data_IF_987807591511
#
_entry.id   IF_987807591511
#
_cell.length_a   1.000
_cell.length_b   1.000
_cell.length_c   1.000
_cell.angle_alpha   90.00
_cell.angle_beta   90.00
_cell.angle_gamma   90.00
#
_symmetry.space_group_name_H-M   'P 1'
#
loop_
_entity.id
_entity.type
_entity.pdbx_description
1 polymer ?
#
# COMPACT_ATOMS: atom_id res chain seq x y z
N UNK A 1 28.43 -31.76 2.34
CA UNK A 1 28.85 -30.59 3.21
C UNK A 1 28.32 -29.57 1.96
N UNK A 2 29.28 -29.59 0.68
CA UNK A 2 29.14 -28.64 -0.25
C UNK A 2 27.69 -28.85 -1.01
N UNK A 3 26.98 -29.71 -1.01
CA UNK A 3 25.57 -29.70 -1.76
C UNK A 3 24.87 -29.30 -1.21
N UNK A 4 24.83 -29.56 0.03
CA UNK A 4 23.28 -28.84 0.87
C UNK A 4 23.46 -27.05 0.83
N UNK A 5 24.94 -26.49 0.76
CA UNK A 5 25.02 -25.19 0.65
C UNK A 5 24.83 -24.53 -0.80
N UNK A 6 24.97 -25.47 -1.86
CA UNK A 6 24.32 -25.47 -3.38
C UNK A 6 23.13 -25.31 -3.54
N UNK A 7 22.50 -26.21 -2.28
CA UNK A 7 20.72 -26.08 -2.17
C UNK A 7 20.32 -24.60 -1.70
N UNK A 8 21.41 -24.64 -0.35
CA UNK A 8 20.59 -22.76 -0.20
C UNK A 8 20.56 -21.84 -0.91
N UNK A 9 21.92 -21.94 -1.06
CA UNK A 9 22.44 -20.87 -2.31
C UNK A 9 21.34 -20.56 -3.21
N UNK A 10 20.96 -21.82 -3.93
CA UNK A 10 19.63 -22.03 -4.97
C UNK A 10 18.57 -21.47 -4.54
N UNK A 11 17.97 -21.71 -2.92
CA UNK A 11 16.49 -21.62 -2.83
C UNK A 11 16.43 -19.73 -2.28
N UNK A 12 18.22 -19.27 -2.08
CA UNK A 12 18.08 -17.98 -1.78
C UNK A 12 17.80 -17.24 -2.96
N UNK A 13 18.88 -17.79 -4.16
CA UNK A 13 18.63 -16.99 -5.23
C UNK A 13 17.47 -16.80 -5.38
N UNK A 14 16.42 -18.17 -5.64
CA UNK A 14 15.25 -18.42 -6.47
C UNK A 14 14.02 -17.40 -5.93
N UNK A 15 14.31 -17.41 -4.78
CA UNK A 15 13.18 -16.62 -3.36
C UNK A 15 13.39 -14.87 -3.59
N UNK A 16 14.96 -14.49 -3.76
CA UNK A 16 14.64 -13.29 -3.92
C UNK A 16 14.38 -13.13 -5.46
N UNK A 17 14.87 -13.78 -6.08
CA UNK A 17 14.94 -13.35 -7.72
C UNK A 17 13.07 -13.40 -7.87
N UNK A 18 11.86 -14.07 -7.40
CA UNK A 18 10.74 -14.10 -7.26
C UNK A 18 10.28 -12.90 -6.79
N UNK A 19 10.73 -12.62 -5.45
CA UNK A 19 10.37 -11.31 -4.59
C UNK A 19 10.81 -10.43 -5.29
N UNK A 20 11.93 -10.18 -5.98
CA UNK A 20 11.95 -8.80 -6.44
C UNK A 20 11.05 -8.35 -7.69
N UNK A 21 11.09 -9.75 -8.72
CA UNK A 21 10.04 -9.81 -9.84
C UNK A 21 8.75 -9.35 -9.59
N UNK A 22 8.25 -9.22 -7.91
CA UNK A 22 7.16 -9.72 -7.75
C UNK A 22 6.87 -8.00 -7.34
N UNK A 23 7.49 -7.41 -6.42
CA UNK A 23 7.78 -6.33 -6.22
C UNK A 23 7.94 -5.25 -7.43
N UNK A 24 8.87 -5.76 -8.22
CA UNK A 24 8.97 -4.54 -9.52
C UNK A 24 7.19 -4.25 -10.25
N UNK A 25 6.56 -5.55 -10.26
CA UNK A 25 5.11 -5.77 -10.65
C UNK A 25 3.90 -4.64 -9.84
N UNK A 26 4.63 -4.74 -8.61
CA UNK A 26 3.62 -3.86 -7.30
C UNK A 26 3.62 -2.41 -7.47
N UNK A 27 4.50 -2.01 -7.68
CA UNK A 27 5.40 -1.05 -7.90
C UNK A 27 4.92 -0.79 -9.35
N UNK A 28 4.69 -1.17 -10.21
CA UNK A 28 4.22 -1.10 -11.77
C UNK A 28 2.64 -0.75 -11.68
N UNK A 29 1.85 -1.87 -10.71
CA UNK A 29 0.23 -1.69 -11.21
C UNK A 29 -0.36 -1.45 -9.71
N UNK A 30 0.16 -0.69 -8.73
CA UNK A 30 0.03 -0.22 -7.53
C UNK A 30 -1.40 1.14 -8.29
N UNK A 31 -2.52 1.44 -7.54
CA UNK A 31 -3.58 2.38 -7.67
C UNK A 31 -2.47 3.65 -7.99
N UNK A 32 -2.96 4.39 -8.57
CA UNK A 32 -1.95 5.52 -8.92
C UNK A 32 -2.56 6.73 -7.95
N UNK A 33 -1.73 7.72 -7.23
CA UNK A 33 -2.58 8.41 -6.21
C UNK A 33 -2.81 9.45 -7.55
N UNK A 34 -4.11 10.08 -8.16
CA UNK A 34 -4.21 11.06 -8.81
C UNK A 34 -3.90 12.46 -8.53
N UNK A 35 -3.44 13.53 -9.18
CA UNK A 35 -2.81 14.61 -8.85
C UNK A 35 -4.06 15.86 -8.11
N UNK A 36 -5.27 15.58 -9.17
CA UNK A 36 -6.50 15.99 -8.64
C UNK A 36 -7.94 15.37 -8.91
N UNK A 37 -8.71 15.26 -8.13
CA UNK A 37 -10.23 15.17 -8.39
C UNK A 37 -11.02 16.10 -8.61
N UNK A 38 -11.72 15.65 -9.58
CA UNK A 38 -12.71 16.97 -10.64
C UNK A 38 -13.82 16.18 -10.09
N UNK A 39 -15.19 17.57 -10.45
CA UNK A 39 -16.19 17.10 -10.55
C UNK A 39 -16.81 16.99 -12.32
N UNK A 40 -17.94 17.11 -12.51
CA UNK A 40 -18.11 17.31 -13.85
C UNK A 40 -18.30 18.37 -14.60
N UNK A 41 -18.28 19.32 -13.83
CA UNK A 41 -18.62 20.91 -13.77
C UNK A 41 -17.15 21.42 -13.81
N UNK A 42 -16.03 20.62 -13.81
CA UNK A 42 -14.69 21.27 -13.63
C UNK A 42 -14.35 21.72 -12.08
N UNK A 43 -14.98 21.47 -11.08
CA UNK A 43 -14.77 21.84 -9.91
C UNK A 43 -13.89 20.67 -9.14
N UNK A 44 -12.64 21.55 -8.66
CA UNK A 44 -11.74 20.56 -7.45
C UNK A 44 -12.15 20.22 -6.41
N UNK A 45 -12.60 18.52 -6.29
CA UNK A 45 -12.70 18.37 -5.03
C UNK A 45 -11.77 17.94 -3.82
N UNK A 46 -10.22 17.33 -4.84
CA UNK A 46 -9.51 16.91 -4.10
C UNK A 46 -8.04 17.85 -5.01
N UNK A 47 -7.45 18.52 -4.64
CA UNK A 47 -6.14 19.09 -4.92
C UNK A 47 -4.90 18.31 -5.02
N UNK A 48 -3.96 18.72 -5.65
CA UNK A 48 -2.50 18.55 -5.50
C UNK A 48 -2.15 18.11 -4.23
N UNK A 49 -1.67 17.20 -4.14
CA UNK A 49 -0.98 16.73 -2.87
C UNK A 49 -1.84 16.62 -1.44
N UNK A 50 -3.05 16.43 -1.27
CA UNK A 50 -3.71 16.45 -0.43
C UNK A 50 -4.04 15.62 -0.16
N UNK A 51 -3.99 14.32 -1.31
CA UNK A 51 -4.30 12.18 -0.55
C UNK A 51 -2.69 12.47 0.27
N UNK A 52 -1.68 12.68 0.08
CA UNK A 52 -0.60 12.60 0.38
C UNK A 52 -0.73 12.74 1.93
N UNK A 53 -1.13 14.46 2.36
CA UNK A 53 -1.22 15.06 3.70
C UNK A 53 -2.33 14.73 4.33
N UNK A 54 -3.22 14.17 3.77
CA UNK A 54 -4.06 13.01 4.32
C UNK A 54 -3.99 11.82 5.26
N UNK A 55 -3.45 11.23 4.33
CA UNK A 55 -2.35 9.86 4.66
C UNK A 55 -1.38 10.58 5.47
N UNK A 56 -0.23 11.64 5.87
CA UNK A 56 0.62 12.02 6.87
C UNK A 56 -0.05 12.14 8.38
N UNK A 57 -1.37 12.78 8.31
CA UNK A 57 -2.38 13.48 9.30
C UNK A 57 -2.48 12.49 10.13
N UNK A 58 -3.63 11.02 8.88
CA UNK A 58 -3.63 9.89 9.29
C UNK A 58 -2.20 8.89 10.40
N UNK A 59 -1.08 8.88 9.96
CA UNK A 59 -0.34 8.36 10.38
C UNK A 59 0.40 8.76 11.79
N UNK A 60 -0.23 10.65 11.80
CA UNK A 60 0.02 11.30 12.81
C UNK A 60 -0.89 10.76 13.67
N UNK A 61 -2.09 10.81 13.43
CA UNK A 61 -3.07 10.12 14.81
C UNK A 61 -2.97 9.18 14.88
N UNK A 62 -2.43 8.04 14.36
CA UNK A 62 -1.88 6.85 15.38
C UNK A 62 -2.32 5.88 14.36
N UNK A 63 -2.68 6.20 13.02
CA UNK A 63 -2.72 5.01 11.73
C UNK A 63 -3.83 3.60 11.71
N UNK A 64 -2.64 2.99 11.51
CA UNK A 64 -2.90 1.54 11.99
C UNK A 64 -3.15 0.78 12.99
N UNK A 65 -3.09 2.12 14.17
CA UNK A 65 -3.28 1.54 15.50
C UNK A 65 -4.69 1.45 15.99
N UNK A 66 -5.52 2.77 15.25
CA UNK A 66 -6.24 3.08 15.28
C UNK A 66 -7.27 2.49 15.34
N UNK A 67 -7.57 1.89 14.04
CA UNK A 67 -8.50 0.75 12.68
C UNK A 67 -7.63 0.52 11.43
N UNK A 68 -8.01 -0.25 10.63
CA UNK A 68 -7.92 -0.92 9.47
C UNK A 68 -8.22 -0.04 8.50
N UNK A 69 -7.15 -0.19 7.36
CA UNK A 69 -7.07 0.52 5.93
C UNK A 69 -6.62 -1.12 5.07
N UNK A 70 -7.70 -1.43 3.88
CA UNK A 70 -7.76 -2.58 2.87
C UNK A 70 -6.91 -3.20 4.24
N UNK A 71 -8.00 -3.87 5.27
CA UNK A 71 -8.00 -5.17 6.05
C UNK A 71 -6.87 -5.03 7.07
N UNK A 72 -5.61 -4.14 7.18
CA UNK A 72 -4.64 -3.54 7.80
C UNK A 72 -4.71 -3.14 8.63
N UNK A 73 -4.38 -3.42 10.00
CA UNK A 73 -4.29 -2.40 10.74
C UNK A 73 -5.09 -3.00 12.07
N UNK A 74 -5.62 -2.38 13.14
CA UNK A 74 -6.09 -3.12 14.33
C UNK A 74 -7.59 -2.57 14.15
N UNK A 75 -8.47 -3.59 15.08
CA UNK A 75 -10.06 -4.08 15.08
C UNK A 75 -10.71 -3.46 16.19
N UNK A 76 -9.91 -2.20 16.54
CA UNK A 76 -10.82 -1.30 17.93
C UNK A 76 -11.69 -0.58 16.97
N UNK A 77 -11.06 0.18 15.91
CA UNK A 77 -12.70 1.14 14.95
C UNK A 77 -12.26 0.05 13.57
N UNK A 78 -13.55 0.76 13.13
CA UNK A 78 -13.69 -0.05 11.27
C UNK A 78 -12.83 -0.31 11.04
N UNK A 79 -12.69 -0.69 9.54
CA UNK A 79 -11.66 -0.27 8.54
C UNK A 79 -12.54 0.73 7.36
N UNK A 80 -11.63 1.59 7.35
CA UNK A 80 -11.97 2.98 7.14
C UNK A 80 -12.65 3.01 5.48
N UNK A 81 -11.60 2.13 4.98
CA UNK A 81 -11.84 1.98 3.49
C UNK A 81 -13.50 1.40 2.97
N UNK A 82 -13.59 -0.09 3.78
CA UNK A 82 -14.98 -0.55 3.68
C UNK A 82 -15.85 0.74 4.01
N UNK A 83 -15.72 1.64 5.42
CA UNK A 83 -16.94 2.36 6.03
C UNK A 83 -17.21 3.53 4.97
N UNK A 84 -16.10 3.85 4.44
CA UNK A 84 -16.44 5.13 3.06
C UNK A 84 -16.96 4.46 2.17
N UNK A 85 -16.91 3.12 1.69
CA UNK A 85 -17.74 2.61 0.64
C UNK A 85 -18.93 2.25 1.13
N UNK A 86 -19.44 2.70 1.81
CA UNK A 86 -20.94 2.07 2.22
C UNK A 86 -21.63 3.06 1.95
#
# INVERSE_FOLDING_TARGET
>A
MKRLWLAFGTVIVVSFSILGWIGTRIYQEMPPIPDRVVTREGRVVIGSGEIGQGQNIWQTMGGMEVGSVWGHGSYVAPDWTADSLR
#
